data_IF_773209250407
#
_entry.id   IF_773209250407
#
_cell.length_a   1.000
_cell.length_b   1.000
_cell.length_c   1.000
_cell.angle_alpha   90.00
_cell.angle_beta   90.00
_cell.angle_gamma   90.00
#
_symmetry.space_group_name_H-M   'P 1'
#
loop_
_entity.id
_entity.type
_entity.pdbx_description
1 polymer ?
#
# COMPACT_ATOMS: atom_id res chain seq x y z
N UNK A 1 -31.50 14.90 -56.36
CA UNK A 1 -31.56 16.20 -56.43
C UNK A 1 -32.36 17.29 -55.46
N UNK A 2 -32.07 17.48 -54.18
CA UNK A 2 -31.24 18.01 -53.61
C UNK A 2 -31.22 17.37 -52.12
N UNK A 3 -29.95 16.47 -51.58
CA UNK A 3 -29.76 16.34 -50.43
C UNK A 3 -29.44 17.90 -49.83
N UNK A 4 -30.40 17.73 -48.51
CA UNK A 4 -29.80 18.46 -47.45
C UNK A 4 -29.41 17.80 -46.15
N UNK A 5 -27.99 17.86 -45.68
CA UNK A 5 -27.54 17.17 -44.67
C UNK A 5 -27.68 18.01 -43.49
N UNK A 6 -27.82 17.58 -42.10
CA UNK A 6 -28.28 17.68 -41.12
C UNK A 6 -27.04 17.16 -40.56
N UNK A 7 -25.86 18.05 -40.32
CA UNK A 7 -24.81 17.78 -39.34
C UNK A 7 -25.31 17.77 -38.23
N UNK A 8 -25.28 16.53 -37.28
CA UNK A 8 -24.64 16.52 -35.72
C UNK A 8 -23.82 17.02 -35.68
N UNK A 9 -24.48 18.21 -34.29
CA UNK A 9 -23.61 18.55 -33.44
C UNK A 9 -23.40 17.94 -32.05
N UNK A 10 -22.62 16.80 -32.13
CA UNK A 10 -22.10 16.30 -31.26
C UNK A 10 -21.01 18.13 -30.99
N UNK A 11 -21.22 18.12 -29.81
CA UNK A 11 -20.28 19.36 -29.09
C UNK A 11 -19.73 18.52 -28.34
N UNK A 12 -18.81 17.79 -28.57
CA UNK A 12 -17.73 17.30 -27.93
C UNK A 12 -17.19 18.44 -26.96
N UNK A 13 -17.48 18.10 -25.54
CA UNK A 13 -17.04 18.95 -24.53
C UNK A 13 -15.97 19.11 -24.48
N UNK A 14 -14.79 19.96 -24.75
CA UNK A 14 -13.49 19.67 -24.23
C UNK A 14 -13.32 19.92 -22.50
N UNK A 15 -12.64 18.68 -22.15
CA UNK A 15 -12.34 18.28 -21.10
C UNK A 15 -11.05 19.17 -20.62
N UNK A 16 -11.40 20.44 -20.09
CA UNK A 16 -10.21 21.58 -19.59
C UNK A 16 -10.11 21.10 -18.68
N UNK A 17 -10.01 19.41 -18.11
CA UNK A 17 -9.43 18.85 -16.81
C UNK A 17 -8.16 18.65 -17.10
N UNK A 18 -6.89 19.04 -15.84
CA UNK A 18 -5.56 18.35 -15.82
C UNK A 18 -5.78 16.97 -16.32
N UNK A 19 -5.35 16.85 -17.50
CA UNK A 19 -4.89 15.28 -18.26
C UNK A 19 -3.64 14.37 -16.86
N UNK A 20 -3.54 14.01 -15.94
CA UNK A 20 -2.90 13.19 -15.69
C UNK A 20 -2.02 11.90 -16.21
N UNK A 21 -2.57 11.63 -17.19
CA UNK A 21 -2.10 10.41 -18.19
C UNK A 21 -0.81 11.45 -18.92
N UNK A 22 -1.09 12.15 -19.46
CA UNK A 22 -0.89 13.00 -20.63
C UNK A 22 0.78 13.75 -19.93
N UNK A 23 0.38 14.20 -18.17
CA UNK A 23 1.18 14.60 -17.16
C UNK A 23 2.73 13.20 -16.92
N UNK A 24 2.10 12.26 -16.40
CA UNK A 24 2.53 10.76 -16.09
C UNK A 24 3.46 10.12 -17.24
N UNK A 25 3.11 10.99 -18.58
CA UNK A 25 3.69 10.21 -19.91
C UNK A 25 5.06 11.27 -20.08
N UNK A 26 4.73 12.52 -19.88
CA UNK A 26 5.87 13.81 -20.07
C UNK A 26 6.68 13.68 -18.89
N UNK A 27 6.74 13.42 -17.52
CA UNK A 27 7.81 13.78 -16.88
C UNK A 27 7.69 12.32 -15.69
N UNK A 28 9.44 12.53 -15.53
CA UNK A 28 9.44 11.23 -14.37
C UNK A 28 8.63 11.30 -12.97
N UNK A 29 8.43 10.05 -12.44
CA UNK A 29 7.35 9.96 -11.42
C UNK A 29 8.31 10.82 -9.76
N UNK A 30 9.77 10.57 -9.91
CA UNK A 30 10.58 11.58 -8.81
C UNK A 30 10.15 12.97 -9.33
N UNK A 31 10.25 13.28 -10.09
CA UNK A 31 10.37 14.82 -10.39
C UNK A 31 8.84 15.22 -9.71
N UNK A 32 7.86 14.46 -10.27
CA UNK A 32 6.24 14.84 -10.19
C UNK A 32 5.99 14.54 -8.80
N UNK A 33 6.93 13.92 -8.22
CA UNK A 33 6.52 13.43 -6.48
C UNK A 33 6.98 14.80 -5.58
N UNK A 34 8.51 15.10 -6.11
CA UNK A 34 8.97 16.04 -5.20
C UNK A 34 7.97 17.84 -5.74
N UNK A 35 7.98 17.93 -7.11
CA UNK A 35 6.93 18.62 -7.24
C UNK A 35 5.61 18.99 -6.43
N UNK A 36 4.93 18.01 -5.99
CA UNK A 36 4.15 18.20 -5.47
C UNK A 36 4.16 18.33 -3.79
N UNK A 37 5.18 17.55 -3.51
CA UNK A 37 5.54 17.73 -1.61
C UNK A 37 5.88 19.28 -1.90
N UNK A 38 6.82 19.87 -2.59
CA UNK A 38 7.68 21.09 -2.77
C UNK A 38 6.14 22.14 -2.50
N UNK A 39 5.58 21.92 -3.70
CA UNK A 39 4.04 23.02 -3.34
C UNK A 39 3.02 22.91 -2.63
N UNK A 40 3.08 21.95 -2.09
CA UNK A 40 2.65 22.06 -0.46
C UNK A 40 2.70 22.20 0.67
N UNK A 41 4.31 22.38 0.32
CA UNK A 41 5.00 23.07 1.67
C UNK A 41 5.37 24.25 1.76
N UNK A 42 5.23 25.13 0.30
CA UNK A 42 5.41 26.36 0.19
C UNK A 42 3.84 27.34 0.04
N UNK A 43 2.54 26.00 0.39
CA UNK A 43 1.53 26.47 0.75
C UNK A 43 1.07 26.42 2.02
N UNK A 44 2.27 25.72 2.63
CA UNK A 44 1.85 25.58 4.04
C UNK A 44 0.81 24.49 4.90
N UNK A 45 0.30 23.61 3.68
CA UNK A 45 -0.36 22.78 3.96
C UNK A 45 0.50 21.26 4.38
N UNK A 46 1.54 21.17 4.49
CA UNK A 46 2.61 19.65 5.36
C UNK A 46 3.47 20.87 5.62
N UNK A 47 4.38 20.32 6.55
CA UNK A 47 6.31 20.14 6.40
C UNK A 47 6.72 19.22 5.72
N UNK A 48 8.25 19.02 5.66
CA UNK A 48 8.99 18.11 5.43
C UNK A 48 9.27 17.36 6.36
N UNK A 49 9.23 17.65 7.42
CA UNK A 49 9.27 16.90 9.01
C UNK A 49 8.12 16.20 8.91
N UNK A 50 6.81 16.49 8.44
CA UNK A 50 5.47 15.72 9.13
C UNK A 50 5.51 14.53 7.83
N UNK A 51 6.69 14.68 6.70
CA UNK A 51 6.12 13.69 5.73
C UNK A 51 7.42 12.59 6.09
N UNK A 52 8.43 12.88 6.67
CA UNK A 52 9.99 12.82 6.96
C UNK A 52 9.66 11.08 8.21
N UNK A 53 8.56 11.76 9.13
CA UNK A 53 8.14 11.07 10.14
C UNK A 53 7.13 10.12 9.78
N UNK A 54 5.96 10.41 8.54
CA UNK A 54 5.43 9.09 7.94
C UNK A 54 5.96 8.46 7.13
N UNK A 55 7.08 8.77 6.76
CA UNK A 55 8.12 7.74 6.09
C UNK A 55 8.85 6.67 7.07
N UNK A 56 9.54 7.60 7.67
CA UNK A 56 9.99 6.57 8.87
C UNK A 56 9.07 6.04 9.55
N UNK A 57 8.21 6.11 10.28
CA UNK A 57 6.82 5.32 10.53
C UNK A 57 6.40 4.09 9.98
N UNK A 58 6.02 3.72 8.38
CA UNK A 58 5.86 2.85 7.68
C UNK A 58 7.12 1.81 7.46
N UNK A 59 8.38 2.94 7.30
CA UNK A 59 9.52 2.36 7.47
C UNK A 59 10.30 1.08 7.80
N UNK A 60 10.03 1.91 8.84
CA UNK A 60 10.83 1.50 10.03
C UNK A 60 9.91 1.11 11.39
N UNK A 61 8.60 1.36 11.50
CA UNK A 61 7.85 1.35 12.88
C UNK A 61 7.05 0.29 12.92
N UNK A 62 6.37 0.44 11.92
CA UNK A 62 5.02 -0.62 11.60
C UNK A 62 5.61 -1.36 10.73
N UNK A 63 5.35 -2.73 11.09
CA UNK A 63 5.39 -4.00 10.97
C UNK A 63 4.30 -4.83 10.84
N UNK A 64 4.29 -6.34 10.47
CA UNK A 64 3.55 -7.38 11.45
C UNK A 64 3.61 -7.89 12.55
N UNK A 65 4.80 -7.56 12.88
CA UNK A 65 4.99 -8.10 14.56
C UNK A 65 4.46 -7.96 15.38
N UNK A 66 3.21 -6.22 14.94
CA UNK A 66 2.21 -6.03 16.04
C UNK A 66 0.85 -6.71 15.64
N UNK A 67 -0.06 -6.93 14.68
CA UNK A 67 -0.27 -8.26 14.47
C UNK A 67 -0.01 -9.60 15.15
N UNK A 68 1.00 -10.03 15.06
CA UNK A 68 1.53 -11.34 15.31
C UNK A 68 1.24 -11.75 17.00
N UNK A 69 2.30 -10.60 17.68
CA UNK A 69 1.54 -10.01 19.00
C UNK A 69 -0.16 -10.32 19.70
N UNK A 70 -0.69 -9.67 18.86
CA UNK A 70 -1.97 -9.79 19.11
C UNK A 70 -2.65 -11.24 18.87
N UNK A 71 -2.11 -12.19 17.72
CA UNK A 71 -2.96 -13.42 17.47
C UNK A 71 -2.10 -14.58 18.59
N UNK A 72 -0.82 -14.11 19.37
CA UNK A 72 -0.27 -14.93 20.18
C UNK A 72 -0.74 -14.75 21.23
N UNK A 73 -1.35 -13.43 21.75
CA UNK A 73 -1.85 -13.20 23.28
C UNK A 73 -3.37 -13.86 23.24
N UNK A 74 -4.33 -13.55 21.80
CA UNK A 74 -5.04 -14.15 21.67
C UNK A 74 -5.30 -16.01 21.57
N UNK A 75 -4.14 -16.20 21.07
CA UNK A 75 -4.13 -18.41 21.40
C UNK A 75 -3.62 -19.15 22.75
N UNK A 76 -3.24 -17.30 23.57
CA UNK A 76 -2.85 -17.75 25.22
C UNK A 76 -3.57 -17.65 26.06
N UNK A 77 -4.99 -16.22 25.81
CA UNK A 77 -5.93 -15.59 26.63
C UNK A 77 -6.98 -15.66 26.25
N UNK A 78 -7.76 -16.57 26.81
CA UNK A 78 -9.07 -16.81 26.14
C UNK A 78 -9.59 -15.93 26.36
N UNK A 79 -9.85 -15.00 27.26
CA UNK A 79 -10.84 -13.60 27.45
C UNK A 79 -10.53 -12.37 26.76
N UNK A 80 -8.80 -12.35 26.54
CA UNK A 80 -8.34 -11.75 25.53
C UNK A 80 -8.91 -11.79 24.21
N UNK A 81 -9.06 -13.10 23.64
CA UNK A 81 -9.72 -13.45 22.42
C UNK A 81 -11.34 -13.41 22.41
N UNK A 82 -11.93 -13.85 23.54
CA UNK A 82 -13.09 -12.69 22.93
C UNK A 82 -13.51 -11.44 23.21
N UNK A 83 -12.75 -10.66 24.06
CA UNK A 83 -12.50 -9.19 23.78
C UNK A 83 -12.20 -8.44 22.18
N UNK A 84 -11.35 -9.15 22.10
CA UNK A 84 -10.53 -9.09 19.85
C UNK A 84 -11.83 -9.15 19.50
N UNK A 85 -12.29 -10.19 19.47
CA UNK A 85 -13.48 -10.84 18.18
C UNK A 85 -14.69 -9.73 18.48
N UNK A 86 -15.55 -9.01 19.64
CA UNK A 86 -16.01 -8.05 20.09
C UNK A 86 -15.67 -6.73 19.63
N UNK A 87 -14.28 -6.26 19.86
CA UNK A 87 -13.85 -5.07 19.45
C UNK A 87 -12.41 -5.08 18.95
N UNK A 88 -11.85 -5.35 18.23
CA UNK A 88 -10.76 -5.38 17.53
C UNK A 88 -9.87 -4.29 17.92
N UNK A 89 -10.04 -3.05 17.54
CA UNK A 89 -9.61 -1.92 17.73
C UNK A 89 -9.71 -1.73 19.13
N UNK A 90 -10.53 -1.65 19.99
CA UNK A 90 -10.55 -1.09 21.60
C UNK A 90 -9.18 -2.21 22.31
N UNK A 91 -9.56 -3.61 21.42
CA UNK A 91 -8.44 -5.05 22.35
C UNK A 91 -6.91 -4.28 21.86
N UNK A 92 -6.64 -4.01 20.32
CA UNK A 92 -5.68 -3.87 20.22
C UNK A 92 -4.94 -2.44 20.77
N UNK A 93 -5.55 -1.35 20.93
CA UNK A 93 -5.11 -0.26 21.60
C UNK A 93 -4.86 -0.27 23.63
N UNK A 94 -6.02 -1.72 23.73
CA UNK A 94 -5.28 -2.27 25.01
C UNK A 94 -4.01 -2.96 24.89
N UNK A 95 -3.19 -2.96 23.70
CA UNK A 95 -1.70 -3.62 24.08
C UNK A 95 -1.13 -2.63 23.37
N UNK A 96 -1.56 -0.86 23.47
CA UNK A 96 -0.65 0.00 23.09
C UNK A 96 -0.36 0.02 21.65
N UNK A 97 -1.01 -0.45 21.00
CA UNK A 97 -1.27 -0.65 19.51
C UNK A 97 -1.64 0.93 18.83
N UNK A 98 -1.08 1.80 18.12
CA UNK A 98 -1.84 3.23 18.15
C UNK A 98 -2.50 3.00 16.08
N UNK A 99 -3.98 2.88 16.63
CA UNK A 99 -4.73 2.74 15.41
C UNK A 99 -5.51 3.88 14.74
N UNK A 100 -5.29 4.66 14.08
CA UNK A 100 -6.04 6.02 13.81
C UNK A 100 -7.39 5.40 13.63
N UNK A 101 -8.37 6.18 14.59
CA UNK A 101 -9.31 5.48 14.34
C UNK A 101 -10.54 6.80 13.64
N UNK A 102 -9.70 7.98 13.43
CA UNK A 102 -10.38 8.46 12.21
C UNK A 102 -10.05 8.72 10.94
N UNK A 103 -9.38 7.25 10.84
CA UNK A 103 -9.07 6.69 9.62
C UNK A 103 -9.11 5.22 9.76
N UNK A 104 -9.14 4.34 10.38
CA UNK A 104 -9.87 2.88 10.07
C UNK A 104 -10.01 2.51 11.15
N UNK A 105 -11.07 1.50 11.05
CA UNK A 105 -11.47 0.50 12.20
C UNK A 105 -10.96 -1.03 12.36
N UNK A 106 -10.50 -1.52 13.06
CA UNK A 106 -10.22 -3.32 12.84
C UNK A 106 -11.14 -4.18 13.28
N UNK A 107 -11.40 -5.17 11.90
CA UNK A 107 -12.12 -6.00 12.77
C UNK A 107 -11.84 -7.40 12.63
N UNK A 108 -11.83 -8.40 13.79
CA UNK A 108 -10.77 -9.61 13.77
C UNK A 108 -11.75 -10.79 13.26
N UNK A 109 -11.38 -11.61 12.12
CA UNK A 109 -12.14 -13.16 11.59
C UNK A 109 -11.33 -13.85 12.14
N UNK A 110 -12.07 -15.02 12.57
CA UNK A 110 -11.42 -16.09 13.47
C UNK A 110 -11.82 -17.56 12.63
N UNK A 111 -10.51 -17.75 12.42
CA UNK A 111 -10.41 -19.65 11.68
C UNK A 111 -10.69 -20.20 12.85
N UNK A 112 -11.64 -21.37 12.54
CA UNK A 112 -12.19 -22.55 12.92
C UNK A 112 -12.01 -23.76 12.30
N UNK A 113 -12.50 -25.29 12.71
CA UNK A 113 -11.94 -25.80 11.83
C UNK A 113 -12.96 -26.38 10.59
N UNK A 114 -14.14 -25.61 11.02
CA UNK A 114 -15.08 -25.13 9.57
C UNK A 114 -15.05 -23.95 8.85
N UNK A 115 -14.23 -23.34 8.85
CA UNK A 115 -14.50 -22.02 8.33
C UNK A 115 -12.59 -21.48 8.09
N UNK A 116 -12.47 -21.33 7.18
CA UNK A 116 -11.30 -20.38 6.76
C UNK A 116 -11.52 -19.15 6.35
N UNK A 117 -10.94 -18.00 6.99
CA UNK A 117 -11.42 -16.54 6.43
C UNK A 117 -10.18 -15.89 5.45
N UNK A 118 -10.47 -15.21 4.67
CA UNK A 118 -9.41 -14.60 3.49
C UNK A 118 -9.71 -13.50 3.54
N UNK A 119 -8.97 -12.11 3.68
CA UNK A 119 -9.38 -10.69 3.08
C UNK A 119 -9.00 -10.64 2.53
N UNK A 120 -9.48 -9.60 1.46
CA UNK A 120 -9.60 -8.76 0.65
C UNK A 120 -9.76 -7.54 -0.25
N UNK A 121 -9.05 -6.42 -0.89
CA UNK A 121 -10.16 -4.93 -0.74
C UNK A 121 -10.33 -5.15 -2.76
N UNK A 122 -11.43 -5.73 -3.40
CA UNK A 122 -11.83 -5.59 -4.69
C UNK A 122 -11.74 -4.16 -5.72
N UNK A 123 -11.41 -3.13 -4.53
CA UNK A 123 -11.14 -2.05 -5.36
C UNK A 123 -10.36 -0.92 -5.27
N UNK A 124 -9.25 -1.30 -4.21
CA UNK A 124 -7.78 -1.01 -4.35
C UNK A 124 -7.12 -1.65 -3.52
N UNK A 125 -6.84 -1.10 -2.66
CA UNK A 125 -5.60 -2.19 -1.23
C UNK A 125 -5.67 -1.71 0.04
N UNK A 126 -7.30 -1.08 0.01
CA UNK A 126 -7.30 -1.04 2.07
C UNK A 126 -6.55 -2.41 2.81
N UNK A 127 -6.16 -2.03 3.63
CA UNK A 127 -5.35 -3.12 4.22
C UNK A 127 -4.98 -2.71 5.93
N UNK A 128 -4.50 -2.85 6.59
CA UNK A 128 -5.06 -2.96 8.36
C UNK A 128 -3.53 -2.55 8.24
N UNK A 129 -2.72 -1.24 8.30
CA UNK A 129 -1.49 -0.88 8.10
C UNK A 129 -1.23 -1.21 9.83
N UNK A 130 -2.04 -0.25 11.13
CA UNK A 130 -1.41 -0.82 12.32
C UNK A 130 -0.96 -1.85 12.87
N UNK A 131 -1.76 -2.88 12.53
CA UNK A 131 -1.07 -4.14 12.21
C UNK A 131 -0.08 -5.43 11.61
N UNK A 132 -0.62 -4.86 10.61
CA UNK A 132 0.24 -6.05 9.64
C UNK A 132 1.36 -5.03 8.56
N UNK A 133 1.80 -3.86 8.93
CA UNK A 133 2.64 -2.73 7.81
C UNK A 133 2.06 -2.94 6.64
N UNK A 134 2.42 -2.26 5.47
CA UNK A 134 1.72 -2.25 3.85
C UNK A 134 1.43 -3.03 3.54
N UNK A 135 0.42 -3.03 2.72
CA UNK A 135 0.38 -4.76 1.77
C UNK A 135 1.35 -5.10 1.15
N UNK A 136 1.18 -6.51 0.78
CA UNK A 136 2.17 -7.37 0.42
C UNK A 136 2.01 -6.79 -1.30
N UNK A 137 3.02 -6.57 -2.54
CA UNK A 137 2.75 -6.55 -4.15
C UNK A 137 1.49 -7.05 -4.66
N UNK A 138 1.66 -8.41 -3.80
CA UNK A 138 0.34 -9.19 -4.52
C UNK A 138 -1.20 -8.98 -4.26
N UNK A 139 -1.14 -8.76 -3.33
CA UNK A 139 -2.41 -8.19 -2.85
C UNK A 139 -2.72 -6.94 -3.31
N UNK A 140 -2.07 -6.26 -4.10
CA UNK A 140 -2.56 -4.44 -5.13
C UNK A 140 -2.68 -5.37 -6.15
N UNK A 141 -2.47 -6.56 -6.61
CA UNK A 141 -2.37 -6.85 -7.95
C UNK A 141 -3.95 -7.08 -8.87
N UNK A 142 -4.60 -6.38 -9.86
CA UNK A 142 -5.63 -7.09 -10.19
C UNK A 142 -6.29 -8.64 -10.25
N UNK A 143 -5.10 -9.34 -10.63
CA UNK A 143 -5.36 -10.98 -10.49
C UNK A 143 -5.56 -11.99 -8.90
N UNK A 144 -4.97 -11.13 -7.83
CA UNK A 144 -5.75 -11.33 -6.59
C UNK A 144 -6.46 -11.02 -6.40
N UNK A 145 -6.80 -9.71 -6.05
CA UNK A 145 -8.06 -9.00 -5.96
C UNK A 145 -9.42 -9.44 -6.73
N UNK A 146 -9.57 -10.08 -7.90
CA UNK A 146 -10.57 -10.25 -8.68
C UNK A 146 -10.66 -11.72 -8.65
N UNK A 147 -9.65 -12.73 -7.85
CA UNK A 147 -9.63 -14.32 -8.13
C UNK A 147 -10.08 -14.44 -6.60
N UNK A 148 -9.87 -13.46 -5.82
CA UNK A 148 -10.20 -13.81 -4.41
C UNK A 148 -11.61 -14.03 -4.23
N UNK A 149 -12.74 -13.14 -4.57
CA UNK A 149 -14.01 -13.17 -4.72
C UNK A 149 -14.61 -14.23 -5.52
N UNK A 150 -13.98 -14.68 -6.48
CA UNK A 150 -14.73 -15.38 -7.99
C UNK A 150 -14.06 -16.76 -7.77
N UNK A 151 -12.85 -16.88 -7.23
CA UNK A 151 -12.50 -18.27 -6.78
C UNK A 151 -11.56 -18.54 -5.77
N UNK A 152 -11.94 -18.00 -4.32
CA UNK A 152 -11.22 -18.09 -3.08
C UNK A 152 -10.18 -19.72 -2.96
N UNK A 153 -11.07 -20.84 -3.60
CA UNK A 153 -10.19 -21.60 -3.09
C UNK A 153 -9.29 -22.28 -4.17
N UNK A 154 -9.41 -21.57 -5.37
CA UNK A 154 -8.47 -22.25 -6.46
C UNK A 154 -7.51 -21.12 -6.63
N UNK A 155 -7.85 -20.04 -5.86
CA UNK A 155 -6.83 -18.90 -5.86
C UNK A 155 -5.74 -19.27 -4.79
N UNK A 156 -6.25 -20.24 -2.92
CA UNK A 156 -5.64 -20.81 -1.92
C UNK A 156 -4.30 -21.79 -2.81
N UNK A 157 -5.33 -22.72 -3.56
CA UNK A 157 -4.82 -24.23 -3.92
C UNK A 157 -3.48 -23.42 -4.65
N UNK A 158 -3.43 -23.04 -5.70
CA UNK A 158 -2.81 -22.82 -7.21
C UNK A 158 -2.14 -21.71 -7.00
N UNK A 159 -2.16 -20.47 -6.17
CA UNK A 159 -1.33 -19.50 -5.77
C UNK A 159 -0.48 -19.16 -4.61
N UNK A 160 -1.15 -20.15 -3.37
CA UNK A 160 -0.45 -19.91 -2.32
C UNK A 160 -0.09 -21.54 -1.71
N UNK A 161 -0.46 -21.87 -2.62
CA UNK A 161 -0.24 -23.75 -1.98
C UNK A 161 -0.81 -24.01 -1.18
N UNK A 162 -2.20 -23.55 -0.58
CA UNK A 162 -2.86 -23.57 0.61
C UNK A 162 -4.01 -24.73 -0.03
N UNK A 163 -4.03 -26.08 0.28
CA UNK A 163 -5.05 -26.99 -0.04
C UNK A 163 -6.47 -27.43 1.12
N UNK A 164 -7.25 -26.88 0.98
CA UNK A 164 -8.46 -26.92 2.25
C UNK A 164 -9.22 -27.64 1.48
N UNK A 165 -9.71 -28.62 2.86
CA UNK A 165 -11.07 -29.85 2.85
C UNK A 165 -12.09 -29.17 2.26
N UNK A 166 -13.03 -29.69 1.43
CA UNK A 166 -14.03 -29.64 0.57
C UNK A 166 -15.24 -28.87 1.51
N UNK A 167 -14.96 -29.55 2.86
CA UNK A 167 -16.48 -29.16 3.80
C UNK A 167 -15.87 -27.80 4.76
N UNK A 168 -14.94 -28.11 4.58
CA UNK A 168 -14.37 -26.01 4.90
C UNK A 168 -14.50 -24.87 4.39
N UNK A 169 -15.95 -24.08 4.85
CA UNK A 169 -16.77 -23.04 4.42
C UNK A 169 -14.80 -21.82 4.28
N UNK A 170 -15.42 -21.27 3.11
CA UNK A 170 -14.43 -20.33 3.00
C UNK A 170 -15.00 -18.70 3.18
N UNK A 171 -14.50 -17.72 4.08
CA UNK A 171 -15.35 -16.52 4.08
C UNK A 171 -14.16 -15.32 3.34
N UNK A 172 -14.69 -15.10 2.52
CA UNK A 172 -14.15 -13.56 2.06
C UNK A 172 -14.79 -12.22 2.87
N UNK A 173 -13.62 -11.62 3.17
CA UNK A 173 -13.90 -10.39 3.68
C UNK A 173 -13.34 -9.11 2.69
N UNK A 174 -14.41 -8.09 1.99
CA UNK A 174 -14.29 -7.56 1.09
C UNK A 174 -14.10 -6.09 2.07
N UNK A 175 -12.67 -5.08 1.65
CA UNK A 175 -12.66 -3.92 2.77
C UNK A 175 -12.86 -2.98 1.80
N UNK A 176 -14.39 -2.98 1.92
CA UNK A 176 -14.88 -1.48 0.48
C UNK A 176 -15.15 -0.72 1.49
N UNK A 177 -15.34 -0.49 2.56
CA UNK A 177 -15.52 0.74 3.73
C UNK A 177 -14.26 1.12 4.93
N UNK A 178 -14.90 1.90 5.28
CA UNK A 178 -13.55 2.36 6.45
C UNK A 178 -13.22 1.01 7.17
N UNK A 179 -14.15 -0.29 7.62
CA UNK A 179 -13.35 -1.19 8.19
C UNK A 179 -12.37 -2.07 7.55
N UNK A 180 -11.13 -2.64 8.44
CA UNK A 180 -10.02 -3.59 8.08
C UNK A 180 -10.29 -4.07 8.61
N UNK A 181 -9.98 -5.63 7.91
CA UNK A 181 -10.08 -6.97 8.60
C UNK A 181 -9.10 -7.31 8.67
N UNK A 182 -8.70 -8.35 9.89
CA UNK A 182 -7.35 -9.00 10.23
C UNK A 182 -7.97 -10.61 10.39
N UNK A 183 -6.95 -11.47 9.91
CA UNK A 183 -7.70 -13.04 10.37
C UNK A 183 -6.97 -13.38 11.67
N UNK A 184 -7.67 -14.02 12.53
CA UNK A 184 -6.85 -14.53 13.65
C UNK A 184 -6.86 -16.51 13.16
N UNK A 185 -5.74 -16.66 12.64
CA UNK A 185 -5.31 -18.18 12.10
C UNK A 185 -6.01 -18.94 13.66
N UNK A 186 -5.75 -20.14 13.37
CA UNK A 186 -5.88 -21.20 14.22
C UNK A 186 -4.62 -21.43 14.65
N UNK A 187 -4.28 -21.67 16.04
CA UNK A 187 -3.19 -21.80 16.64
C UNK A 187 -2.56 -23.27 15.89
N UNK A 188 -1.31 -23.46 15.53
CA UNK A 188 -1.09 -24.52 14.46
C UNK A 188 -0.68 -26.07 15.99
N UNK A 189 -0.64 -26.98 15.86
CA UNK A 189 -0.50 -28.28 16.26
C UNK A 189 0.78 -28.42 16.76
N UNK A 190 1.29 -28.79 17.55
CA UNK A 190 2.80 -28.95 18.41
C UNK A 190 2.72 -27.45 19.03
N UNK A 191 2.16 -26.17 19.09
CA UNK A 191 2.87 -25.37 19.92
C UNK A 191 1.83 -24.83 21.09
N UNK A 192 1.04 -26.00 21.72
CA UNK A 192 0.41 -26.19 22.89
C UNK A 192 1.24 -25.32 24.07
N UNK A 193 2.70 -26.02 24.25
CA UNK A 193 3.68 -25.73 25.42
C UNK A 193 4.13 -24.27 25.12
N UNK A 194 4.20 -23.65 23.95
CA UNK A 194 5.38 -22.36 23.28
C UNK A 194 4.46 -21.35 24.21
N UNK A 195 5.60 -20.39 24.61
CA UNK A 195 4.98 -18.74 25.29
C UNK A 195 4.79 -18.10 24.31
N UNK A 196 4.58 -17.06 25.28
CA UNK A 196 4.17 -15.68 23.68
C UNK A 196 5.10 -15.21 22.93
N UNK A 197 6.23 -15.47 23.12
CA UNK A 197 7.31 -14.60 22.70
C UNK A 197 7.27 -15.99 21.23
N UNK A 198 7.83 -17.07 21.72
CA UNK A 198 7.74 -18.49 21.03
C UNK A 198 7.40 -18.22 19.24
N UNK A 199 5.44 -18.39 19.86
CA UNK A 199 3.60 -18.23 19.45
C UNK A 199 4.11 -16.99 18.57
N UNK A 200 4.57 -15.89 18.63
CA UNK A 200 5.43 -14.60 17.79
C UNK A 200 5.60 -15.09 16.95
N UNK A 201 6.86 -15.53 16.85
CA UNK A 201 7.65 -16.38 15.95
C UNK A 201 6.81 -16.91 14.62
N UNK A 202 5.84 -18.01 15.05
CA UNK A 202 4.83 -19.09 14.20
C UNK A 202 4.00 -18.04 13.09
N UNK A 203 3.93 -16.74 13.53
CA UNK A 203 2.62 -16.15 12.78
C UNK A 203 3.24 -15.35 12.11
N UNK A 204 2.63 -15.47 10.70
CA UNK A 204 2.95 -14.77 9.25
C UNK A 204 2.04 -14.36 9.05
N UNK A 205 2.42 -12.93 8.28
CA UNK A 205 1.47 -12.00 7.61
C UNK A 205 0.61 -12.76 6.82
N UNK A 206 1.05 -13.71 6.18
CA UNK A 206 -0.02 -14.33 4.76
C UNK A 206 -1.42 -15.05 5.65
N UNK A 207 -0.61 -15.88 7.25
CA UNK A 207 -2.00 -16.54 8.25
C UNK A 207 -2.83 -15.27 8.24
N UNK A 208 -2.65 -13.49 8.64
CA UNK A 208 -3.21 -12.91 8.99
C UNK A 208 -4.21 -12.03 8.27
N UNK A 209 -3.86 -12.30 6.60
CA UNK A 209 -4.43 -12.01 5.61
C UNK A 209 -5.61 -13.36 5.13
N UNK A 210 -5.17 -14.35 5.67
CA UNK A 210 -5.84 -15.69 5.64
C UNK A 210 -5.54 -16.36 4.19
N UNK A 211 -4.44 -16.12 3.27
CA UNK A 211 -3.60 -16.92 1.92
C UNK A 211 -2.59 -18.16 2.57
N UNK A 212 -2.52 -18.32 4.28
CA UNK A 212 -1.68 -19.29 4.19
C UNK A 212 -2.31 -20.12 5.67
N UNK A 213 -2.14 -20.93 5.56
CA UNK A 213 -2.41 -22.20 7.10
C UNK A 213 -1.07 -22.68 7.78
N UNK A 214 -1.60 -21.84 8.54
CA UNK A 214 -0.23 -22.39 9.99
C UNK A 214 -0.15 -23.96 10.52
N UNK A 215 0.71 -24.60 9.92
CA UNK A 215 0.93 -26.14 10.39
C UNK A 215 0.97 -26.98 9.60
N UNK A 216 0.16 -26.20 8.18
CA UNK A 216 0.01 -26.70 6.77
C UNK A 216 0.98 -27.68 6.05
N UNK A 217 2.43 -28.11 6.87
CA UNK A 217 3.33 -29.02 5.69
C UNK A 217 2.52 -29.81 5.07
N UNK A 218 2.08 -30.16 4.11
CA UNK A 218 1.85 -31.01 3.61
C UNK A 218 2.09 -32.76 3.36
N UNK A 219 0.77 -33.58 3.85
CA UNK A 219 0.50 -34.37 3.82
C UNK A 219 1.13 -35.07 2.56
N UNK A 220 2.56 -36.17 2.73
CA UNK A 220 3.18 -36.76 1.35
C UNK A 220 2.49 -38.36 1.98
N UNK A 221 1.88 -38.67 1.10
CA UNK A 221 0.86 -39.93 1.28
C UNK A 221 1.84 -41.51 1.27
N UNK A 222 3.46 -41.10 1.62
CA UNK A 222 4.17 -41.70 1.28
C UNK A 222 5.48 -42.01 2.79
N UNK A 223 4.30 -41.37 3.87
CA UNK A 223 5.55 -41.16 5.16
C UNK A 223 6.53 -40.97 5.39
N UNK A 224 6.86 -39.73 4.56
CA UNK A 224 8.57 -38.87 4.96
C UNK A 224 7.70 -37.33 6.10
N UNK A 225 8.67 -36.87 6.82
CA UNK A 225 8.68 -35.70 7.58
C UNK A 225 9.92 -34.70 6.54
N UNK A 226 9.33 -33.90 6.49
CA UNK A 226 10.09 -32.23 6.29
C UNK A 226 9.87 -31.55 7.65
N UNK A 227 10.49 -31.69 8.17
CA UNK A 227 10.58 -30.68 8.93
C UNK A 227 10.39 -29.14 8.45
N UNK A 228 10.10 -28.21 8.70
CA UNK A 228 10.07 -27.01 8.49
C UNK A 228 10.57 -26.65 9.77
N UNK A 229 12.05 -26.52 10.28
CA UNK A 229 12.64 -26.38 11.31
C UNK A 229 12.24 -24.63 11.41
N UNK A 230 12.32 -23.80 12.64
CA UNK A 230 11.99 -22.11 12.65
C UNK A 230 12.54 -21.75 11.77
N UNK A 231 14.23 -22.10 11.50
CA UNK A 231 14.77 -21.17 10.63
C UNK A 231 14.39 -20.97 9.10
N UNK A 232 13.52 -21.51 8.55
CA UNK A 232 12.72 -21.50 7.41
C UNK A 232 10.94 -20.89 7.54
N UNK A 233 10.73 -20.45 8.66
CA UNK A 233 9.68 -19.53 9.10
C UNK A 233 10.26 -18.24 8.92
N UNK A 234 11.66 -17.78 9.10
CA UNK A 234 12.22 -16.92 8.84
C UNK A 234 12.53 -16.06 7.86
N UNK A 235 12.23 -16.59 6.88
CA UNK A 235 12.42 -16.17 5.63
C UNK A 235 10.95 -15.98 4.75
N UNK A 236 9.73 -16.06 5.64
CA UNK A 236 8.51 -15.81 5.06
C UNK A 236 8.47 -14.06 5.52
N UNK A 237 9.29 -13.36 4.78
CA UNK A 237 8.65 -11.72 4.85
C UNK A 237 8.71 -11.36 6.23
N UNK A 238 9.51 -11.20 7.31
CA UNK A 238 9.55 -10.46 8.06
C UNK A 238 10.31 -9.46 8.56
N UNK A 239 11.34 -9.14 7.75
CA UNK A 239 12.17 -7.66 7.66
C UNK A 239 12.99 -7.67 6.72
N UNK A 240 13.49 -8.25 5.52
CA UNK A 240 14.74 -7.97 4.81
C UNK A 240 13.97 -7.22 3.42
N UNK A 241 13.00 -6.71 3.35
CA UNK A 241 12.69 -6.30 1.56
C UNK A 241 12.20 -4.82 2.09
N UNK A 242 12.48 -3.93 1.47
CA UNK A 242 12.29 -3.01 1.78
C UNK A 242 10.92 -2.66 1.39
N UNK A 243 9.89 -1.59 1.94
CA UNK A 243 8.85 -1.05 2.32
C UNK A 243 8.09 -0.84 0.82
N UNK A 244 8.89 0.23 0.37
CA UNK A 244 8.81 0.51 -0.88
C UNK A 244 10.33 0.60 -2.06
N UNK A 245 10.10 0.79 -2.63
CA UNK A 245 11.10 0.02 -3.89
C UNK A 245 11.86 1.42 -4.43
N UNK A 246 11.11 2.23 -4.38
CA UNK A 246 12.00 3.73 -4.59
C UNK A 246 12.12 4.65 -3.41
N UNK A 247 12.70 5.55 -3.07
CA UNK A 247 12.25 6.81 -2.34
C UNK A 247 10.77 7.87 -2.64
N UNK A 248 10.88 7.90 -4.06
CA UNK A 248 9.64 8.48 -4.73
C UNK A 248 8.08 8.40 -4.19
N UNK A 249 8.14 6.90 -4.16
CA UNK A 249 6.92 5.59 -3.93
C UNK A 249 6.77 6.28 -2.38
N UNK A 250 7.69 6.21 -1.19
CA UNK A 250 7.35 6.57 0.39
C UNK A 250 6.95 8.01 0.30
N UNK A 251 7.96 8.82 -0.46
CA UNK A 251 7.25 10.00 -0.91
C UNK A 251 5.59 10.82 -0.83
N UNK A 252 5.76 9.79 -1.90
CA UNK A 252 4.22 9.93 -2.56
C UNK A 252 2.86 9.59 -1.66
N UNK A 253 3.42 8.60 -1.25
CA UNK A 253 2.68 8.04 -0.24
C UNK A 253 1.67 8.74 1.12
N UNK A 254 3.40 9.48 1.86
CA UNK A 254 3.17 10.19 3.27
C UNK A 254 2.46 11.63 2.98
N UNK A 255 2.54 12.23 1.13
CA UNK A 255 2.12 12.99 0.91
C UNK A 255 0.69 12.90 1.02
N UNK A 256 0.19 12.03 0.69
CA UNK A 256 -1.39 11.40 0.36
C UNK A 256 -1.60 11.72 1.95
N UNK A 257 -0.79 10.88 2.57
CA UNK A 257 -1.32 10.16 4.11
C UNK A 257 -1.24 11.96 4.88
N UNK A 258 -0.42 12.38 4.77
CA UNK A 258 -0.28 14.00 5.40
C UNK A 258 -1.63 14.65 4.87
N UNK A 259 -1.94 14.41 3.99
CA UNK A 259 -3.02 15.42 3.60
C UNK A 259 -4.64 15.35 3.45
N UNK A 260 -4.79 13.60 3.97
CA UNK A 260 -5.58 13.26 4.99
C UNK A 260 -5.86 13.03 6.58
N UNK A 261 -4.70 13.58 6.78
CA UNK A 261 -5.15 13.89 8.17
C UNK A 261 -5.90 15.10 9.10
N UNK A 262 -6.14 16.06 7.99
CA UNK A 262 -7.75 16.58 8.59
C UNK A 262 -8.89 17.07 7.22
N UNK A 263 -8.93 15.61 6.40
CA UNK A 263 -9.77 15.15 5.37
C UNK A 263 -10.06 13.74 5.14
N UNK A 264 -11.25 13.89 4.96
CA UNK A 264 -11.55 11.64 5.25
C UNK A 264 -11.09 11.32 4.24
N UNK A 265 -10.33 10.34 4.20
CA UNK A 265 -9.63 9.71 3.35
C UNK A 265 -10.79 8.82 2.02
N UNK A 266 -11.82 8.77 2.21
CA UNK A 266 -12.47 8.54 0.90
C UNK A 266 -12.47 9.62 -0.40
N UNK A 267 -12.11 10.57 0.07
CA UNK A 267 -11.68 11.53 -0.89
C UNK A 267 -10.15 11.43 -1.77
N UNK A 268 -9.22 10.36 -1.18
CA UNK A 268 -8.42 10.53 -2.14
C UNK A 268 -8.70 9.01 -2.66
N UNK A 269 -9.47 8.21 -1.85
CA UNK A 269 -9.47 6.71 -1.67
C UNK A 269 -10.28 6.57 -3.34
N UNK A 270 -11.09 7.14 -3.48
CA UNK A 270 -11.99 7.17 -4.72
C UNK A 270 -11.14 7.18 -6.00
N UNK A 271 -10.74 8.22 -5.92
CA UNK A 271 -9.53 8.51 -7.35
C UNK A 271 -8.51 7.41 -7.37
N UNK A 272 -7.51 7.28 -6.56
CA UNK A 272 -7.15 5.67 -6.75
C UNK A 272 -8.02 4.52 -7.41
N UNK A 273 -8.82 4.30 -6.93
CA UNK A 273 -9.96 3.17 -7.06
C UNK A 273 -10.67 3.18 -8.90
N UNK A 274 -10.46 5.04 -9.25
CA UNK A 274 -11.21 5.44 -10.74
C UNK A 274 -9.12 4.63 -11.39
N UNK A 275 -8.13 5.56 -10.65
CA UNK A 275 -6.77 4.93 -11.17
C UNK A 275 -6.53 3.39 -11.32
N UNK A 276 -7.04 2.87 -10.55
CA UNK A 276 -7.03 1.03 -10.00
C UNK A 276 -7.67 0.35 -11.72
N UNK A 277 -8.46 0.69 -11.46
CA UNK A 277 -9.26 0.42 -12.12
C UNK A 277 -9.50 0.59 -13.82
N UNK A 278 -8.86 1.52 -14.06
CA UNK A 278 -8.34 2.14 -15.58
C UNK A 278 -7.82 0.88 -16.25
N UNK A 279 -6.38 1.04 -15.37
CA UNK A 279 -5.56 -0.58 -15.79
C UNK A 279 -5.68 -1.90 -15.59
N UNK A 280 -6.90 -2.30 -15.23
CA UNK A 280 -7.24 -3.49 -14.45
C UNK A 280 -6.91 -4.29 -15.36
N UNK A 281 -7.20 -4.19 -16.78
CA UNK A 281 -6.81 -4.99 -17.57
C UNK A 281 -5.55 -4.89 -18.25
N UNK A 282 -4.35 -4.23 -18.02
CA UNK A 282 -3.13 -3.88 -18.61
C UNK A 282 -2.00 -4.90 -18.17
N UNK A 283 -1.26 -5.25 -18.65
CA UNK A 283 -0.29 -6.76 -18.66
C UNK A 283 1.13 -5.59 -18.08
N UNK A 284 1.17 -5.44 -16.71
CA UNK A 284 2.30 -4.84 -15.92
C UNK A 284 3.40 -5.53 -15.84
N UNK A 285 4.59 -5.37 -16.22
CA UNK A 285 5.77 -5.77 -16.38
C UNK A 285 6.81 -5.47 -14.69
N UNK A 286 6.06 -4.56 -13.91
CA UNK A 286 6.25 -4.16 -12.61
C UNK A 286 5.07 -3.88 -11.67
N UNK A 287 4.28 -4.90 -11.33
CA UNK A 287 3.29 -3.78 -10.34
C UNK A 287 3.01 -3.05 -9.44
N UNK A 288 4.35 -3.76 -8.62
CA UNK A 288 4.66 -2.71 -7.82
C UNK A 288 5.30 -1.09 -7.97
N UNK A 289 5.61 -0.53 -9.10
CA UNK A 289 6.12 0.85 -9.50
C UNK A 289 4.64 0.88 -10.43
N UNK A 290 4.15 0.04 -10.69
CA UNK A 290 2.48 0.32 -11.38
C UNK A 290 1.44 0.86 -10.63
N UNK A 291 1.96 0.25 -9.26
CA UNK A 291 1.02 0.86 -8.37
C UNK A 291 0.81 1.88 -7.49
N UNK A 292 2.32 2.27 -8.13
CA UNK A 292 2.66 3.70 -7.40
C UNK A 292 2.68 4.61 -8.49
N UNK A 293 2.83 4.59 -9.44
CA UNK A 293 2.10 5.65 -10.75
C UNK A 293 1.15 5.81 -10.61
N UNK A 294 0.32 4.81 -10.38
CA UNK A 294 -1.38 5.11 -10.20
C UNK A 294 -2.14 6.09 -9.43
N UNK A 295 -1.12 5.45 -7.70
CA UNK A 295 -1.13 6.47 -6.68
C UNK A 295 -1.11 7.84 -6.62
N UNK A 296 0.02 8.14 -7.86
CA UNK A 296 0.82 9.51 -8.04
C UNK A 296 0.14 10.18 -9.02
N UNK A 297 -0.80 9.18 -9.78
CA UNK A 297 -1.69 10.14 -10.43
C UNK A 297 -3.33 10.58 -10.19
N UNK A 298 -3.45 9.16 -9.03
CA UNK A 298 -4.39 9.61 -8.13
C UNK A 298 -4.56 11.14 -6.98
N UNK A 299 -2.86 11.27 -6.64
CA UNK A 299 -2.69 12.21 -5.89
C UNK A 299 -2.68 13.65 -6.62
N UNK A 300 -2.07 14.03 -7.93
CA UNK A 300 -2.07 15.12 -8.75
C UNK A 300 -3.61 15.11 -8.88
N UNK A 301 -4.79 14.02 -9.35
CA UNK A 301 -6.23 14.44 -9.30
C UNK A 301 -6.39 15.25 -8.11
N UNK A 302 -6.06 14.39 -7.53
CA UNK A 302 -6.93 14.97 -5.96
C UNK A 302 -6.22 16.35 -5.45
N UNK A 303 -4.94 16.96 -5.61
CA UNK A 303 -5.20 18.24 -5.10
C UNK A 303 -5.30 19.28 -5.90
N UNK A 304 -5.23 18.88 -7.32
CA UNK A 304 -6.49 19.96 -8.49
C UNK A 304 -7.79 19.79 -8.42
N UNK A 305 -8.43 18.45 -8.34
CA UNK A 305 -9.68 18.70 -8.19
C UNK A 305 -10.54 19.28 -6.60
N UNK A 306 -9.86 19.23 -5.68
CA UNK A 306 -9.96 19.81 -4.46
C UNK A 306 -9.44 21.92 -4.73
N UNK A 307 -8.53 21.66 -4.99
CA UNK A 307 -8.62 23.12 -5.33
C UNK A 307 -7.02 23.55 -4.82
N UNK A 308 -6.57 22.72 -3.89
CA UNK A 308 -5.03 22.64 -3.78
C UNK A 308 -3.88 23.40 -4.05
N UNK A 309 -3.96 22.89 -5.48
CA UNK A 309 -3.01 23.55 -6.48
C UNK A 309 -3.68 23.33 -7.66
N UNK A 310 -3.32 24.50 -8.48
CA UNK A 310 -3.16 24.53 -9.79
C UNK A 310 -2.35 23.72 -10.91
N UNK A 311 -3.06 23.22 -11.73
CA UNK A 311 -2.36 21.99 -13.06
C UNK A 311 -0.90 22.84 -13.97
N UNK A 312 -1.30 23.88 -13.95
CA UNK A 312 0.32 24.54 -14.67
C UNK A 312 1.20 24.96 -14.15
N UNK A 313 1.02 25.28 -12.12
CA UNK A 313 1.32 25.25 -11.21
C UNK A 313 2.18 23.64 -11.07
N UNK A 314 2.15 22.67 -11.03
CA UNK A 314 2.40 21.72 -10.99
C UNK A 314 3.44 21.41 -12.37
N UNK A 315 3.04 21.45 -13.22
CA UNK A 315 3.64 20.99 -14.31
C UNK A 315 5.20 22.20 -15.16
N UNK A 316 4.79 23.11 -14.22
CA UNK A 316 6.08 24.03 -14.23
C UNK A 316 7.13 23.69 -12.66
N UNK A 317 6.77 23.42 -11.83
CA UNK A 317 7.38 22.78 -10.76
C UNK A 317 7.95 21.53 -11.29
N UNK A 318 7.35 20.32 -11.39
CA UNK A 318 7.69 19.00 -12.34
C UNK A 318 8.75 19.17 -13.13
N UNK A 319 8.94 20.05 -14.24
CA UNK A 319 9.78 20.74 -14.88
C UNK A 319 10.93 20.97 -14.41
N UNK A 320 11.13 21.81 -13.51
CA UNK A 320 11.99 22.27 -12.52
C UNK A 320 12.95 21.03 -12.36
N UNK A 321 12.49 20.28 -11.74
CA UNK A 321 13.09 18.85 -11.05
C UNK A 321 13.49 18.08 -12.13
N UNK A 322 12.66 17.85 -13.33
CA UNK A 322 13.24 16.93 -13.99
C UNK A 322 14.48 17.59 -14.85
N UNK A 323 14.45 19.03 -15.39
CA UNK A 323 15.69 19.52 -15.33
C UNK A 323 16.56 19.45 -14.51
N UNK A 324 16.45 19.38 -13.74
CA UNK A 324 17.54 19.57 -12.13
C UNK A 324 17.97 21.08 -11.87
N UNK A 325 16.80 21.92 -12.05
CA UNK A 325 16.83 23.21 -11.63
C UNK A 325 16.80 23.47 -10.45
N UNK A 326 16.23 22.31 -9.77
CA UNK A 326 15.89 22.25 -8.71
C UNK A 326 16.03 20.30 -8.02
N UNK A 327 16.24 20.40 -6.70
CA UNK A 327 16.48 18.93 -5.95
C UNK A 327 16.04 18.63 -4.89
N UNK A 328 16.57 17.99 -4.62
CA UNK A 328 15.66 17.35 -3.08
C UNK A 328 16.50 17.76 -1.91
N UNK A 329 17.70 18.79 -2.29
CA UNK A 329 17.86 19.38 -0.76
C UNK A 329 17.37 20.49 -0.26
N UNK A 330 15.84 21.27 -1.14
CA UNK A 330 14.92 21.55 -0.14
C UNK A 330 14.04 20.72 0.69
N UNK A 331 14.20 19.93 1.03
CA UNK A 331 13.47 19.03 1.86
C UNK A 331 14.78 18.53 3.27
N UNK A 332 15.39 18.86 3.17
CA UNK A 332 16.52 18.54 4.34
C UNK A 332 16.80 19.83 4.71
N UNK A 333 16.54 19.80 6.36
CA UNK A 333 16.84 20.93 7.14
C UNK A 333 18.65 21.03 7.41
N UNK A 334 18.99 22.22 7.05
CA UNK A 334 20.43 22.36 7.43
C UNK A 334 21.63 22.43 6.66
N UNK A 335 20.97 22.19 4.92
CA UNK A 335 22.48 22.49 4.20
C UNK A 335 22.33 23.58 3.42
N UNK A 336 23.45 24.22 3.66
CA UNK A 336 23.55 25.68 3.18
C UNK A 336 24.25 25.96 1.85
N UNK A 337 24.76 25.26 1.04
CA UNK A 337 25.01 25.30 -0.12
C UNK A 337 24.41 24.66 -1.94
N UNK A 338 23.19 25.79 -1.48
CA UNK A 338 23.10 26.19 -3.07
C UNK A 338 24.16 26.78 -3.71
N UNK A 339 24.68 25.92 -4.79
CA UNK A 339 25.64 26.29 -5.97
C UNK A 339 25.54 25.86 -7.07
N UNK A 340 24.12 26.38 -7.54
CA UNK A 340 24.01 26.41 -9.12
C UNK A 340 25.63 26.39 -10.01
N UNK A 341 25.11 24.77 -10.26
CA UNK A 341 26.47 24.27 -11.16
C UNK A 341 26.02 25.36 -13.10
N UNK A 342 26.37 27.03 -12.58
CA UNK A 342 26.60 27.53 -13.99
C UNK A 342 27.88 28.10 -13.64
N UNK A 343 28.60 27.94 -14.61
CA UNK A 343 29.84 28.56 -15.10
C UNK A 343 30.08 27.56 -16.66
N UNK A 344 29.58 27.49 -17.38
CA UNK A 344 30.38 27.54 -19.06
C UNK A 344 31.42 28.65 -19.09
N UNK A 345 32.71 27.99 -18.69
CA UNK A 345 33.89 28.87 -18.72
C UNK A 345 34.74 28.06 -20.09
N UNK A 346 34.25 28.23 -21.33
CA UNK A 346 34.91 28.25 -22.33
C UNK A 346 36.24 29.07 -22.35
N UNK A 347 37.10 28.53 -22.86
CA UNK A 347 38.60 29.55 -22.81
C UNK A 347 39.27 28.53 -23.94
N UNK A 348 39.11 29.43 -25.31
CA UNK A 348 39.13 29.10 -26.43
C UNK A 348 41.07 29.90 -26.61
N UNK A 349 41.51 29.29 -27.15
CA UNK A 349 43.23 29.52 -27.88
C UNK A 349 43.11 31.08 -28.11
N UNK A 350 44.38 31.34 -27.52
CA UNK A 350 45.28 31.85 -29.19
C UNK A 350 46.61 32.47 -28.18
N UNK A 351 48.16 32.37 -28.81
CA UNK A 351 49.17 32.86 -29.10
C UNK A 351 50.38 33.32 -28.28
N UNK A 352 51.75 33.24 -28.91
CA UNK A 352 52.84 33.91 -28.94
C UNK A 352 53.38 34.18 -27.04
N UNK A 353 55.15 33.31 -27.09
CA UNK A 353 55.97 33.95 -27.53
C UNK A 353 57.25 32.60 -27.55
#
# INVERSE_FOLDING_TARGET
>A
MDDADDPTHDRDAEHTGFDADAFAREYDPEARARALQSLLIEKEMLSSEAVDDIVARYEEDIGPLNGARVVARAWTDSAFREQLLDDGTAAMEAMDIDIDTDTMDVEVVANDDDTHNLVVCTLCSCYPWAVLGLPPTWYKTPEYRSRAVRDPRGLLAEDFEVELADDIEIQVWDSTSELRYMVLPQQPPGTEDMDEEELVEVVTRDAMIGVDRLGSGQTAADGGVTSATGEQLRDLDLGDRPTFEAPWQARAFAVAVALTDDRPWETFQHRLVEEVDRDADADHADPESTYYEQWLRALERFVVEEGLLDSATIEVRTAEFDAGDRNAHEFVDGDPHGHVDGDSHAHDHDHAH
#
